data_IF_471909190495
#
_entry.id   IF_471909190495
#
_cell.length_a   1.000
_cell.length_b   1.000
_cell.length_c   1.000
_cell.angle_alpha   90.00
_cell.angle_beta   90.00
_cell.angle_gamma   90.00
#
_symmetry.space_group_name_H-M   'P 1'
#
loop_
_entity.id
_entity.type
_entity.pdbx_description
1 polymer ?
#
# COMPACT_ATOMS: atom_id res chain seq x y z
N UNK A 1 3.56 7.62 38.65
CA UNK A 1 2.91 5.89 38.65
C UNK A 1 2.77 5.17 37.33
N UNK A 2 4.13 4.38 37.70
CA UNK A 2 4.76 3.55 36.29
C UNK A 2 3.18 2.76 35.50
N UNK A 3 3.00 3.15 34.65
CA UNK A 3 2.04 2.76 33.73
C UNK A 3 2.93 1.09 33.45
N UNK A 4 2.83 -0.10 33.64
CA UNK A 4 3.43 -1.26 33.54
C UNK A 4 2.68 -1.19 32.00
N UNK A 5 3.76 -1.46 30.63
CA UNK A 5 3.26 -1.83 29.32
C UNK A 5 2.84 -3.29 29.65
N UNK A 6 1.50 -3.63 29.24
CA UNK A 6 1.61 -5.25 28.82
C UNK A 6 2.50 -5.57 27.97
N UNK A 7 2.37 -6.84 27.84
CA UNK A 7 3.48 -7.55 26.68
C UNK A 7 2.53 -6.95 25.30
N UNK A 8 3.82 -7.03 24.09
CA UNK A 8 3.53 -6.99 23.10
C UNK A 8 4.40 -5.94 22.40
N UNK A 9 4.27 -5.81 21.13
CA UNK A 9 5.20 -4.86 20.21
C UNK A 9 4.76 -3.65 19.36
N UNK A 10 3.30 -3.19 19.94
CA UNK A 10 2.77 -2.34 19.44
C UNK A 10 3.60 -1.43 19.16
N UNK A 11 3.37 -0.58 17.83
CA UNK A 11 4.10 0.91 18.00
C UNK A 11 3.44 2.15 18.51
N UNK A 12 3.81 3.24 19.67
CA UNK A 12 3.40 4.57 19.80
C UNK A 12 3.18 5.05 18.37
N UNK A 13 1.83 5.86 19.19
CA UNK A 13 1.12 6.80 18.36
C UNK A 13 1.60 7.77 18.22
N UNK A 14 2.62 8.28 17.13
CA UNK A 14 2.86 9.49 17.31
C UNK A 14 2.57 10.85 17.11
N UNK A 15 1.34 10.34 15.74
CA UNK A 15 0.07 11.77 15.81
C UNK A 15 -1.12 11.43 16.58
N UNK A 16 -2.09 12.56 16.32
CA UNK A 16 -3.29 12.70 16.28
C UNK A 16 -4.20 11.31 15.49
N UNK A 17 -5.14 11.02 16.17
CA UNK A 17 -6.50 9.87 15.65
C UNK A 17 -7.61 10.77 15.28
N UNK A 18 -7.23 11.21 14.16
CA UNK A 18 -8.66 12.40 13.90
C UNK A 18 -10.17 11.51 13.27
N UNK A 19 -10.97 11.48 13.81
CA UNK A 19 -12.48 10.47 13.52
C UNK A 19 -12.60 9.69 13.72
N UNK A 20 -13.49 8.63 13.21
CA UNK A 20 -13.51 6.59 13.57
C UNK A 20 -14.14 6.55 14.62
N UNK A 21 -14.68 7.15 15.49
CA UNK A 21 -15.56 7.16 16.69
C UNK A 21 -16.28 6.30 16.62
N UNK A 22 -17.27 6.17 15.43
CA UNK A 22 -18.14 5.11 15.43
C UNK A 22 -17.78 3.64 14.70
N UNK A 23 -16.64 3.79 13.58
CA UNK A 23 -15.86 2.22 13.27
C UNK A 23 -15.01 1.94 14.64
N UNK A 24 -14.70 2.65 15.02
CA UNK A 24 -13.72 2.13 16.49
C UNK A 24 -14.76 1.73 17.34
N UNK A 25 -15.85 2.19 17.88
CA UNK A 25 -16.96 1.28 18.71
C UNK A 25 -17.78 0.23 17.68
N UNK A 26 -17.71 0.50 16.55
CA UNK A 26 -17.80 -1.04 15.43
C UNK A 26 -17.28 -2.03 15.64
N UNK A 27 -15.59 -1.78 15.32
CA UNK A 27 -14.49 -2.72 16.27
C UNK A 27 -14.16 -3.55 17.02
N UNK A 28 -14.35 -2.49 18.08
CA UNK A 28 -14.58 -3.25 19.48
C UNK A 28 -15.75 -4.13 19.91
N UNK A 29 -17.26 -3.91 19.07
CA UNK A 29 -18.47 -4.91 19.23
C UNK A 29 -17.85 -5.83 18.47
N UNK A 30 -17.06 -5.90 17.05
CA UNK A 30 -17.14 -7.27 16.84
C UNK A 30 -15.68 -8.02 17.11
N UNK A 31 -14.75 -7.54 18.14
CA UNK A 31 -13.95 -8.41 18.85
C UNK A 31 -14.36 -8.75 20.08
N UNK A 32 -15.37 -8.63 20.49
CA UNK A 32 -16.19 -9.22 21.49
C UNK A 32 -17.56 -10.14 21.26
N UNK A 33 -17.90 -10.27 19.89
CA UNK A 33 -18.81 -11.35 19.29
C UNK A 33 -17.65 -12.24 18.28
N UNK A 34 -16.86 -11.99 17.77
CA UNK A 34 -15.84 -13.22 16.98
C UNK A 34 -14.24 -13.19 17.39
N UNK A 35 -13.52 -13.66 17.34
CA UNK A 35 -11.74 -14.02 17.41
C UNK A 35 -11.55 -13.58 15.93
N UNK A 36 -12.00 -13.52 15.10
CA UNK A 36 -11.51 -13.00 13.80
C UNK A 36 -12.08 -11.54 13.61
N UNK A 37 -11.17 -10.76 12.89
CA UNK A 37 -12.05 -9.61 12.05
C UNK A 37 -11.07 -8.93 10.98
N UNK A 38 -11.46 -8.72 10.01
CA UNK A 38 -10.72 -7.57 9.03
C UNK A 38 -11.30 -6.11 8.56
N UNK A 39 -10.21 -5.82 9.18
CA UNK A 39 -10.21 -4.29 8.08
C UNK A 39 -9.52 -3.31 6.96
N UNK A 40 -10.98 -3.65 5.99
CA UNK A 40 -10.73 -2.93 4.74
C UNK A 40 -11.15 -1.93 4.26
N UNK A 41 -10.99 -1.63 3.04
CA UNK A 41 -11.05 -0.32 2.83
C UNK A 41 -9.99 0.64 1.51
N UNK A 42 -9.89 1.25 0.97
CA UNK A 42 -9.00 1.65 -0.29
C UNK A 42 -7.62 1.88 0.50
N UNK A 43 -6.41 2.29 -0.46
CA UNK A 43 -5.23 2.52 -0.49
C UNK A 43 -5.72 3.59 0.25
N UNK A 44 -4.34 4.20 1.77
CA UNK A 44 -4.57 5.08 2.03
C UNK A 44 -5.44 6.15 3.01
N UNK A 45 -6.81 4.74 3.26
CA UNK A 45 -7.64 4.75 4.05
C UNK A 45 -7.45 4.98 5.38
N UNK A 46 -6.45 4.66 6.08
CA UNK A 46 -6.00 4.35 7.83
C UNK A 46 -6.63 2.69 8.15
N UNK A 47 -6.35 1.89 7.46
CA UNK A 47 -6.36 0.18 7.87
C UNK A 47 -5.69 -0.03 9.30
N UNK A 48 -4.50 0.52 8.86
CA UNK A 48 -3.43 -0.02 10.07
C UNK A 48 -3.39 0.82 11.17
N UNK A 49 -4.03 1.79 10.83
CA UNK A 49 -3.74 2.91 12.07
C UNK A 49 -5.18 2.46 13.34
N UNK A 50 -6.11 2.52 12.56
CA UNK A 50 -7.54 1.71 12.97
C UNK A 50 -7.51 0.71 13.59
N UNK A 51 -7.05 -0.31 13.13
CA UNK A 51 -6.13 -1.63 13.96
C UNK A 51 -5.50 -1.57 15.33
N UNK A 52 -4.08 -0.95 14.38
CA UNK A 52 -3.55 -0.44 15.72
C UNK A 52 -4.02 0.51 16.70
N UNK A 53 -5.00 0.94 16.33
CA UNK A 53 -6.16 1.85 17.83
C UNK A 53 -6.69 0.98 18.58
N UNK A 54 -8.04 0.02 17.87
CA UNK A 54 -8.26 -0.80 18.12
C UNK A 54 -7.80 -1.83 19.32
N UNK A 55 -6.24 -2.40 18.89
CA UNK A 55 -5.55 -3.44 19.69
C UNK A 55 -4.75 -2.69 20.76
N UNK A 56 -4.61 -0.93 20.63
CA UNK A 56 -3.87 -0.56 22.14
C UNK A 56 -5.33 -0.13 22.95
N UNK A 57 -6.74 -0.28 22.67
CA UNK A 57 -7.66 -0.04 23.48
C UNK A 57 -8.34 -1.00 24.18
N UNK A 58 -7.72 -2.40 22.96
CA UNK A 58 -8.00 -3.66 24.10
C UNK A 58 -7.30 -4.39 24.38
N UNK A 59 -5.85 -3.62 24.62
CA UNK A 59 -4.67 -4.00 25.39
C UNK A 59 -5.32 -4.78 27.06
N UNK A 60 -5.62 -4.24 27.57
CA UNK A 60 -6.65 -4.50 29.55
C UNK A 60 -7.08 -6.35 29.36
N UNK A 61 -7.77 -6.18 27.45
CA UNK A 61 -9.14 -7.13 27.66
C UNK A 61 -8.00 -8.62 27.23
N UNK A 62 -6.63 -8.45 26.87
CA UNK A 62 -5.78 -9.48 26.06
C UNK A 62 -4.92 -9.64 26.86
N UNK A 63 -4.47 -10.03 27.92
CA UNK A 63 -3.24 -10.15 29.15
C UNK A 63 -1.94 -11.24 28.51
N UNK A 64 -2.33 -11.60 27.45
CA UNK A 64 -1.43 -12.60 26.40
C UNK A 64 -0.61 -11.59 25.73
N UNK A 65 -0.64 -10.36 25.60
CA UNK A 65 -0.48 -9.18 24.81
C UNK A 65 -1.33 -8.91 23.58
N UNK A 66 -0.25 -8.02 23.07
CA UNK A 66 -1.14 -7.34 21.48
C UNK A 66 0.09 -7.37 21.02
N UNK A 67 -0.22 -7.45 19.45
CA UNK A 67 1.27 -8.06 18.97
C UNK A 67 1.14 -7.72 17.33
N UNK A 68 2.01 -7.39 16.91
CA UNK A 68 1.63 -6.89 15.21
C UNK A 68 2.27 -7.46 14.28
N UNK A 69 2.44 -8.50 13.52
CA UNK A 69 3.18 -8.52 12.66
C UNK A 69 2.77 -7.84 11.08
N UNK A 70 4.02 -7.01 10.74
CA UNK A 70 3.77 -6.42 9.48
C UNK A 70 4.13 -7.35 7.98
N UNK A 71 3.37 -7.72 7.20
CA UNK A 71 3.72 -8.67 6.18
C UNK A 71 4.03 -7.94 5.18
N UNK A 72 3.58 -7.07 5.06
CA UNK A 72 4.11 -5.95 3.74
C UNK A 72 5.65 -6.45 3.16
N UNK A 73 5.98 -7.01 1.87
CA UNK A 73 6.87 -7.22 1.25
C UNK A 73 7.25 -8.92 1.69
N UNK A 74 6.89 -9.60 2.58
CA UNK A 74 7.13 -10.56 3.01
C UNK A 74 5.92 -11.69 2.22
N UNK A 75 6.36 -13.16 1.79
CA UNK A 75 5.75 -14.06 1.16
C UNK A 75 5.39 -15.39 2.19
N UNK A 76 5.81 -15.34 3.67
CA UNK A 76 5.76 -16.12 4.57
C UNK A 76 5.06 -15.32 5.72
N UNK A 77 4.11 -15.39 5.89
CA UNK A 77 3.28 -14.56 6.91
C UNK A 77 3.86 -15.61 8.82
N UNK A 78 3.96 -16.61 8.27
CA UNK A 78 4.63 -17.65 9.68
C UNK A 78 5.62 -17.23 10.39
N UNK A 79 6.94 -17.07 9.51
CA UNK A 79 7.96 -16.68 10.06
C UNK A 79 7.90 -15.27 10.57
N UNK A 80 7.58 -14.56 9.65
CA UNK A 80 6.95 -13.09 10.22
C UNK A 80 6.38 -12.73 11.79
N UNK A 81 5.01 -13.64 11.71
CA UNK A 81 4.88 -13.87 12.97
C UNK A 81 5.44 -14.41 14.12
N UNK A 82 5.92 -15.14 14.02
CA UNK A 82 7.14 -16.10 15.01
C UNK A 82 8.17 -14.57 15.41
N UNK A 83 8.77 -13.99 14.81
CA UNK A 83 9.38 -13.20 14.78
C UNK A 83 9.22 -11.90 15.37
N UNK A 84 7.82 -11.61 15.70
CA UNK A 84 6.72 -10.82 16.42
C UNK A 84 6.69 -11.08 17.70
N UNK A 85 6.21 -12.07 17.92
CA UNK A 85 6.50 -12.85 18.99
C UNK A 85 7.29 -13.49 19.92
N UNK A 86 8.35 -13.01 19.07
CA UNK A 86 9.97 -13.55 19.86
C UNK A 86 10.20 -15.03 19.99
N UNK A 87 9.40 -15.81 19.03
CA UNK A 87 9.49 -17.32 18.53
C UNK A 87 10.66 -17.45 17.81
N UNK A 88 11.08 -18.70 17.58
CA UNK A 88 11.81 -19.22 16.84
C UNK A 88 11.61 -19.29 15.40
N UNK A 89 12.14 -18.74 14.02
CA UNK A 89 11.90 -18.51 12.65
C UNK A 89 11.50 -19.81 12.00
N UNK A 90 11.81 -21.10 12.61
CA UNK A 90 11.81 -22.24 12.27
C UNK A 90 9.77 -22.72 12.73
N UNK A 91 9.38 -21.82 13.68
CA UNK A 91 8.56 -22.60 14.66
C UNK A 91 7.19 -22.60 12.95
N UNK A 92 6.28 -23.64 12.96
CA UNK A 92 5.14 -23.50 12.14
C UNK A 92 3.79 -22.90 12.65
N UNK A 93 2.89 -23.10 11.76
CA UNK A 93 1.49 -22.31 12.63
C UNK A 93 1.39 -22.48 13.98
N UNK A 94 1.02 -23.83 13.96
CA UNK A 94 0.91 -24.90 14.89
C UNK A 94 1.52 -24.51 16.65
N UNK A 95 2.44 -24.80 16.40
CA UNK A 95 3.32 -24.29 16.96
C UNK A 95 3.55 -23.12 17.70
N UNK A 96 3.40 -22.16 16.55
CA UNK A 96 3.03 -20.40 17.77
C UNK A 96 1.58 -20.65 17.77
N UNK A 97 0.81 -21.67 17.65
CA UNK A 97 -0.53 -21.53 17.84
C UNK A 97 -0.59 -22.06 19.84
N UNK A 98 0.09 -23.11 19.49
CA UNK A 98 0.38 -24.11 21.10
C UNK A 98 0.99 -23.26 22.26
N UNK A 99 2.27 -22.49 21.60
CA UNK A 99 2.78 -21.30 22.13
C UNK A 99 1.71 -19.94 23.34
N UNK A 100 0.74 -19.78 22.23
CA UNK A 100 -0.50 -19.23 22.40
C UNK A 100 -1.45 -19.41 23.05
N UNK A 101 -1.49 -20.77 23.23
CA UNK A 101 -2.49 -21.74 24.10
C UNK A 101 -3.48 -21.66 24.91
N UNK A 102 -2.45 -20.96 26.15
CA UNK A 102 -3.00 -20.57 27.74
C UNK A 102 -2.75 -19.23 28.11
N UNK A 103 -2.28 -18.14 26.68
CA UNK A 103 -2.18 -16.91 26.42
C UNK A 103 -3.70 -16.40 26.00
N UNK A 104 -3.94 -15.22 26.36
CA UNK A 104 -4.76 -14.31 25.57
C UNK A 104 -4.36 -13.60 25.25
N UNK A 105 -3.72 -13.83 23.87
CA UNK A 105 -3.65 -12.37 22.78
C UNK A 105 -4.45 -12.15 21.54
N UNK A 106 -3.76 -10.86 21.77
CA UNK A 106 -4.64 -10.10 19.64
C UNK A 106 -3.12 -9.84 19.49
N UNK A 107 -3.73 -10.27 18.24
CA UNK A 107 -2.25 -10.66 17.22
C UNK A 107 -3.31 -9.52 15.95
N UNK A 108 -2.19 -8.85 15.47
CA UNK A 108 -2.71 -7.66 14.29
C UNK A 108 -1.61 -8.56 13.27
N UNK A 109 -2.43 -8.87 12.89
CA UNK A 109 -1.76 -9.23 11.31
C UNK A 109 -1.97 -8.09 9.77
N UNK A 110 -0.87 -7.26 9.45
CA UNK A 110 -1.08 -5.89 9.08
C UNK A 110 -0.52 -6.19 7.24
N UNK A 111 -1.32 -5.61 6.43
CA UNK A 111 -0.58 -5.57 5.50
C UNK A 111 -0.63 -6.68 4.44
N UNK A 112 -2.11 -7.71 4.10
CA UNK A 112 -2.06 -8.70 3.63
C UNK A 112 -3.04 -8.89 2.39
N UNK A 113 -2.38 -7.52 1.26
CA UNK A 113 -3.21 -7.99 0.14
C UNK A 113 -2.60 -8.89 -0.30
N UNK A 114 -1.42 -8.81 -0.93
CA UNK A 114 -0.53 -9.68 -1.49
C UNK A 114 -0.72 -11.31 -0.99
N UNK A 115 -0.85 -11.62 -0.11
CA UNK A 115 -0.75 -13.22 0.35
C UNK A 115 -2.11 -13.56 0.93
N UNK A 116 -3.92 -13.18 0.86
CA UNK A 116 -4.48 -13.57 1.72
C UNK A 116 -5.04 -14.74 1.52
N UNK A 117 -4.35 -15.91 0.75
CA UNK A 117 -4.59 -17.21 0.93
C UNK A 117 -3.63 -17.47 2.31
N UNK A 118 -2.80 -17.42 2.37
CA UNK A 118 -1.20 -17.88 3.39
C UNK A 118 -1.51 -17.29 4.53
N UNK A 119 -2.18 -15.88 4.75
CA UNK A 119 -2.69 -15.50 6.18
C UNK A 119 -4.07 -15.70 6.55
N UNK A 120 -4.74 -16.32 5.87
CA UNK A 120 -6.30 -17.03 5.77
C UNK A 120 -5.75 -18.73 6.73
N UNK A 121 -4.64 -19.35 5.85
CA UNK A 121 -4.73 -20.33 6.42
C UNK A 121 -3.89 -20.20 7.73
N UNK A 122 -2.92 -19.40 8.05
CA UNK A 122 -2.43 -19.02 9.02
C UNK A 122 -2.94 -18.75 10.15
N UNK A 123 -4.08 -18.04 9.78
CA UNK A 123 -5.35 -17.70 11.20
C UNK A 123 -6.24 -18.59 11.67
N UNK A 124 -6.74 -19.39 10.66
CA UNK A 124 -7.31 -20.77 10.71
C UNK A 124 -6.62 -22.01 12.10
N UNK A 125 -4.95 -22.23 11.44
CA UNK A 125 -4.14 -23.18 12.37
C UNK A 125 -3.95 -22.53 13.64
N UNK A 126 -4.29 -20.83 13.68
CA UNK A 126 -4.14 -19.98 15.16
C UNK A 126 -5.49 -20.28 15.90
N UNK A 127 -5.93 -20.02 15.47
CA UNK A 127 -7.43 -19.82 16.25
C UNK A 127 -7.83 -21.29 16.67
N UNK A 128 -7.58 -22.79 15.36
CA UNK A 128 -7.74 -23.66 16.08
C UNK A 128 -6.76 -24.12 17.51
N UNK A 129 -5.49 -23.93 17.44
CA UNK A 129 -4.97 -24.09 18.29
C UNK A 129 -4.88 -23.19 19.60
N UNK A 130 -5.38 -21.76 19.46
CA UNK A 130 -5.38 -21.16 20.81
C UNK A 130 -6.34 -20.76 21.02
N UNK A 131 -7.46 -21.09 21.33
CA UNK A 131 -8.62 -20.90 21.48
C UNK A 131 -9.03 -19.60 22.03
N UNK A 132 -8.47 -18.92 22.88
CA UNK A 132 -8.54 -17.39 23.46
C UNK A 132 -7.68 -16.64 22.73
N UNK A 133 -6.95 -16.94 21.81
CA UNK A 133 -6.75 -15.62 20.90
C UNK A 133 -7.92 -15.03 19.95
N UNK A 134 -7.41 -14.04 19.90
CA UNK A 134 -8.02 -13.35 18.74
C UNK A 134 -6.93 -12.68 17.81
N UNK A 135 -7.67 -12.10 16.85
CA UNK A 135 -6.90 -11.83 14.95
C UNK A 135 -7.64 -10.75 14.97
N UNK A 136 -6.32 -9.67 13.99
CA UNK A 136 -7.06 -8.65 13.22
C UNK A 136 -6.05 -8.08 12.26
N UNK A 137 -7.12 -8.53 11.08
CA UNK A 137 -6.28 -8.51 9.84
C UNK A 137 -6.87 -6.86 9.03
N UNK A 138 -5.56 -6.56 8.13
CA UNK A 138 -6.06 -5.63 7.99
C UNK A 138 -5.38 -5.83 6.29
N UNK A 139 -6.38 -5.18 5.32
CA UNK A 139 -6.21 -5.84 3.91
C UNK A 139 -7.21 -5.32 2.99
N UNK A 140 -7.41 -5.17 1.73
CA UNK A 140 -8.35 -4.60 0.83
C UNK A 140 -9.79 -5.30 0.69
N UNK A 141 -9.10 -6.79 1.45
CA UNK A 141 -10.82 -7.87 1.23
C UNK A 141 -10.93 -8.60 2.27
N UNK A 142 -11.81 -8.83 2.62
CA UNK A 142 -12.21 -10.26 4.08
C UNK A 142 -11.23 -11.28 2.74
N UNK A 143 -10.74 -11.93 3.63
CA UNK A 143 -9.88 -13.59 4.21
C UNK A 143 -11.00 -14.85 3.54
N UNK A 144 -12.34 -14.09 3.94
CA UNK A 144 -13.41 -15.34 3.47
C UNK A 144 -13.32 -16.33 4.87
N UNK A 145 -12.83 -16.13 5.99
CA UNK A 145 -12.93 -17.18 7.14
C UNK A 145 -14.61 -17.14 7.80
N UNK A 146 -14.35 -18.34 8.60
CA UNK A 146 -16.28 -18.58 9.23
C UNK A 146 -15.77 -17.52 10.40
N UNK A 147 -16.65 -17.16 10.54
CA UNK A 147 -17.35 -16.11 12.01
C UNK A 147 -16.21 -15.33 11.62
N UNK A 148 -15.83 -14.55 10.42
CA UNK A 148 -15.08 -13.66 10.11
C UNK A 148 -15.74 -12.33 10.17
N UNK A 149 -15.55 -11.40 10.67
CA UNK A 149 -16.15 -9.85 10.92
C UNK A 149 -15.68 -8.59 10.22
N UNK A 150 -16.22 -8.07 9.34
CA UNK A 150 -15.43 -7.40 8.21
C UNK A 150 -16.23 -5.65 8.67
N UNK A 151 -14.97 -4.94 9.15
CA UNK A 151 -14.87 -3.72 9.31
C UNK A 151 -14.19 -2.91 8.41
N UNK A 152 -15.39 -2.24 7.56
CA UNK A 152 -15.22 -1.46 5.78
C UNK A 152 -14.99 -0.21 6.37
N UNK A 153 -13.95 0.41 6.23
CA UNK A 153 -13.36 1.61 6.72
C UNK A 153 -13.64 2.43 4.85
N UNK A 154 -14.43 3.40 4.82
CA UNK A 154 -14.66 4.53 4.23
C UNK A 154 -13.89 6.23 4.13
N UNK A 155 -13.67 6.44 2.88
CA UNK A 155 -12.97 7.81 3.40
C UNK A 155 -13.76 8.58 4.63
N UNK A 156 -13.04 9.62 5.15
CA UNK A 156 -13.14 10.37 6.43
C UNK A 156 -14.48 11.28 5.84
N UNK A 157 -15.54 11.69 6.43
CA UNK A 157 -16.25 12.97 6.22
C UNK A 157 -16.00 13.53 6.05
N UNK A 158 -16.27 15.08 5.55
CA UNK A 158 -15.56 16.12 5.36
C UNK A 158 -15.11 17.14 6.52
N UNK A 159 -16.20 16.89 7.67
CA UNK A 159 -15.81 17.53 8.56
C UNK A 159 -14.59 16.80 9.33
N UNK A 160 -14.68 15.51 9.67
CA UNK A 160 -12.97 15.25 9.81
C UNK A 160 -12.24 15.02 9.32
N UNK A 161 -12.21 15.26 7.75
CA UNK A 161 -11.47 15.44 6.83
C UNK A 161 -10.97 17.08 6.95
N UNK A 162 -11.28 17.88 7.26
CA UNK A 162 -10.97 19.33 7.23
C UNK A 162 -9.95 18.90 8.62
N UNK A 163 -10.57 18.53 9.44
CA UNK A 163 -10.10 18.49 10.92
C UNK A 163 -8.75 18.08 11.07
N UNK A 164 -8.37 16.99 10.27
CA UNK A 164 -7.37 16.09 10.27
C UNK A 164 -6.40 16.99 9.22
N UNK A 165 -6.92 18.20 8.40
CA UNK A 165 -5.73 18.69 7.44
C UNK A 165 -5.74 19.81 8.42
N UNK A 166 -6.32 19.99 9.11
CA UNK A 166 -6.03 21.39 10.21
C UNK A 166 -4.85 20.84 11.35
N UNK A 167 -4.78 19.98 11.41
CA UNK A 167 -4.29 19.41 12.72
C UNK A 167 -2.76 18.92 11.87
N UNK A 168 -2.56 18.56 10.76
CA UNK A 168 -1.39 18.15 10.00
C UNK A 168 -0.60 19.65 9.32
N UNK A 169 -1.62 20.41 9.26
CA UNK A 169 -1.20 21.93 8.97
C UNK A 169 -0.43 22.58 9.72
N UNK A 170 -1.28 23.01 11.09
CA UNK A 170 -0.38 23.25 12.19
C UNK A 170 0.63 22.96 12.81
N UNK A 171 1.01 20.96 12.64
CA UNK A 171 2.29 20.13 13.10
C UNK A 171 3.10 20.97 11.97
N UNK A 172 3.13 21.72 10.33
CA UNK A 172 4.05 21.83 10.59
C UNK A 172 4.53 23.03 9.62
N UNK A 173 3.04 23.99 10.04
CA UNK A 173 3.58 25.72 10.37
C UNK A 173 2.32 26.03 11.27
N UNK A 174 2.93 26.40 12.99
CA UNK A 174 2.24 26.50 13.66
C UNK A 174 1.24 27.99 13.55
N UNK A 175 1.62 28.32 12.26
CA UNK A 175 0.55 30.03 11.78
C UNK A 175 -0.20 29.79 11.13
N UNK A 176 -0.44 28.40 10.83
CA UNK A 176 -1.69 27.88 9.86
C UNK A 176 -3.02 28.02 10.92
N UNK A 177 -3.88 28.62 10.67
CA UNK A 177 -5.52 28.52 11.01
C UNK A 177 -6.54 28.37 10.17
N UNK A 178 -7.36 27.78 9.90
CA UNK A 178 -8.80 27.87 9.77
C UNK A 178 -9.41 29.15 9.88
N UNK A 179 -9.72 30.45 9.07
CA UNK A 179 -10.31 31.41 9.22
C UNK A 179 -11.45 31.13 8.06
N UNK A 180 -12.63 32.22 8.34
CA UNK A 180 -13.62 31.72 7.37
C UNK A 180 -13.17 32.10 6.10
N UNK A 181 -11.50 32.87 5.79
CA UNK A 181 -11.27 32.91 4.09
C UNK A 181 -10.69 31.12 3.77
N UNK A 182 -10.39 31.07 5.00
CA UNK A 182 -9.42 29.93 4.50
C UNK A 182 -10.11 28.38 4.90
N UNK A 183 -10.89 28.36 5.58
CA UNK A 183 -11.92 27.13 5.58
C UNK A 183 -12.63 26.80 4.66
N UNK A 184 -13.28 27.27 3.56
CA UNK A 184 -13.85 27.03 2.25
C UNK A 184 -12.65 26.38 1.61
N UNK A 185 -11.67 27.07 1.20
CA UNK A 185 -10.23 26.68 0.57
C UNK A 185 -10.15 25.24 1.04
N UNK A 186 -10.12 25.07 2.69
CA UNK A 186 -9.36 23.73 2.91
C UNK A 186 -10.49 22.51 2.49
N UNK A 187 -12.26 22.89 2.51
CA UNK A 187 -13.14 22.07 2.78
C UNK A 187 -12.79 21.64 1.25
N UNK A 188 -12.67 22.01 0.10
CA UNK A 188 -12.66 22.08 -1.27
C UNK A 188 -11.55 21.48 -1.55
N UNK A 189 -10.42 21.88 -0.77
CA UNK A 189 -9.02 20.64 -0.96
C UNK A 189 -9.78 19.06 -0.31
N UNK A 190 -9.81 19.10 0.34
CA UNK A 190 -10.48 17.69 1.64
C UNK A 190 -11.38 16.70 0.68
N UNK A 191 -12.56 17.53 -0.40
CA UNK A 191 -13.48 17.43 -1.15
C UNK A 191 -12.61 16.57 -2.29
N UNK A 192 -11.82 17.37 -2.94
CA UNK A 192 -10.81 17.13 -4.00
C UNK A 192 -9.86 15.30 -3.99
N UNK A 193 -9.83 15.24 -2.36
CA UNK A 193 -8.70 13.94 -2.11
C UNK A 193 -9.66 13.05 -1.55
N UNK A 194 -11.19 13.50 -1.94
CA UNK A 194 -11.93 12.57 -1.45
C UNK A 194 -12.15 11.64 0.11
N UNK A 195 -11.77 12.81 0.69
CA UNK A 195 -11.58 12.55 2.66
C UNK A 195 -10.68 11.15 3.10
N UNK A 196 -9.38 10.99 1.53
CA UNK A 196 -8.46 10.20 1.99
C UNK A 196 -7.50 10.23 3.29
N UNK A 197 -7.75 9.91 4.15
CA UNK A 197 -6.56 10.55 5.09
C UNK A 197 -5.20 10.49 4.63
N UNK A 198 -4.38 9.72 3.68
CA UNK A 198 -2.95 9.76 3.02
C UNK A 198 -3.30 11.06 2.68
N UNK A 199 -4.28 10.95 1.97
CA UNK A 199 -3.72 12.81 0.48
C UNK A 199 -3.79 13.96 1.60
N UNK A 200 -4.67 13.94 2.40
CA UNK A 200 -5.08 14.74 3.13
C UNK A 200 -3.23 15.21 4.13
N UNK A 201 -2.81 14.16 4.13
CA UNK A 201 -1.33 14.23 5.62
C UNK A 201 -0.36 15.10 3.99
N UNK A 202 -0.35 14.54 3.41
CA UNK A 202 0.61 14.40 2.22
C UNK A 202 0.15 16.53 1.68
N UNK A 203 -1.00 16.62 1.74
CA UNK A 203 -1.62 17.89 0.57
C UNK A 203 -1.47 18.96 2.16
N UNK A 204 -1.77 18.38 3.68
CA UNK A 204 -1.37 19.35 4.54
C UNK A 204 0.22 19.98 4.96
N UNK A 205 1.08 18.81 4.71
CA UNK A 205 2.13 18.74 4.89
C UNK A 205 3.11 20.47 3.72
N UNK A 206 2.35 20.59 2.38
CA UNK A 206 2.64 21.48 1.49
C UNK A 206 2.17 22.76 1.56
N UNK A 207 1.24 23.12 3.04
CA UNK A 207 0.95 24.38 3.31
C UNK A 207 2.47 25.30 4.12
N UNK A 208 3.48 24.76 4.22
CA UNK A 208 4.76 24.73 5.05
C UNK A 208 5.61 25.82 3.53
N UNK A 209 5.49 25.25 2.58
CA UNK A 209 5.71 26.01 1.19
C UNK A 209 5.01 26.81 0.00
N UNK A 210 3.36 26.64 0.27
CA UNK A 210 2.45 27.47 -0.74
C UNK A 210 1.18 27.41 0.52
N UNK A 211 0.60 29.02 0.01
CA UNK A 211 -0.51 29.41 0.41
C UNK A 211 -2.04 27.82 0.38
N UNK A 212 -2.63 27.73 1.00
CA UNK A 212 -4.03 26.82 0.60
C UNK A 212 -4.60 27.00 -0.50
N UNK A 213 -4.68 28.45 -0.84
CA UNK A 213 -5.14 28.83 -2.44
C UNK A 213 -4.49 28.09 -3.46
N UNK A 214 -3.33 28.44 -3.42
CA UNK A 214 -2.24 27.82 -4.53
C UNK A 214 -2.41 26.11 -4.72
N UNK A 215 -2.29 25.70 -3.32
CA UNK A 215 -2.48 24.76 -3.29
C UNK A 215 -3.52 24.01 -4.16
N UNK A 216 -5.05 24.44 -3.52
CA UNK A 216 -6.14 24.43 -4.28
C UNK A 216 -6.13 24.34 -5.80
N UNK A 217 -5.38 25.17 -6.61
CA UNK A 217 -5.65 25.67 -8.07
C UNK A 217 -4.48 24.57 -8.16
N UNK A 218 -3.19 23.79 -7.69
CA UNK A 218 -2.15 23.32 -8.44
C UNK A 218 -2.69 21.30 -8.48
N UNK A 219 -4.04 21.27 -7.21
CA UNK A 219 -4.68 20.00 -7.20
C UNK A 219 -5.33 19.84 -8.83
N UNK A 220 -6.25 20.83 -9.10
CA UNK A 220 -7.52 20.96 -10.20
C UNK A 220 -6.16 20.39 -11.19
N UNK A 221 -5.12 20.84 -11.39
CA UNK A 221 -4.50 20.82 -12.87
C UNK A 221 -3.27 19.54 -12.40
N UNK A 222 -2.38 19.19 -11.18
CA UNK A 222 -1.71 18.11 -11.21
C UNK A 222 -1.85 17.65 -9.45
N UNK A 223 -2.68 16.66 -9.77
CA UNK A 223 -2.72 15.41 -8.39
C UNK A 223 -1.17 14.68 -7.85
N UNK A 224 -0.02 14.93 -9.04
CA UNK A 224 1.19 14.65 -8.78
C UNK A 224 1.92 15.46 -7.90
N UNK A 225 1.82 16.32 -7.77
CA UNK A 225 1.85 17.28 -6.29
C UNK A 225 2.04 16.59 -4.72
N UNK A 226 1.80 15.37 -4.78
CA UNK A 226 1.37 14.17 -3.52
C UNK A 226 1.96 13.23 -3.69
N UNK A 227 3.13 13.85 -4.94
CA UNK A 227 4.76 12.63 -5.14
C UNK A 227 5.78 12.81 -4.33
N UNK A 228 6.08 11.93 -3.35
CA UNK A 228 7.68 12.32 -2.86
C UNK A 228 7.78 13.31 -1.47
N UNK A 229 6.63 13.32 -0.53
CA UNK A 229 6.34 14.44 0.33
C UNK A 229 7.24 13.91 1.06
N UNK A 230 7.00 12.88 1.35
CA UNK A 230 7.83 12.15 3.31
C UNK A 230 9.01 11.20 2.82
N UNK A 231 10.39 11.37 3.54
CA UNK A 231 11.53 10.60 3.86
C UNK A 231 11.71 9.77 4.65
N UNK A 232 10.67 10.15 5.64
CA UNK A 232 11.03 9.15 6.51
C UNK A 232 9.33 7.99 7.03
N UNK A 233 8.69 7.67 5.72
CA UNK A 233 7.80 7.08 5.82
C UNK A 233 8.26 5.55 4.85
N UNK A 234 7.53 4.39 5.38
CA UNK A 234 7.44 3.23 4.22
C UNK A 234 7.17 3.75 2.66
N UNK A 235 7.56 3.16 1.73
CA UNK A 235 7.92 3.58 0.20
C UNK A 235 6.51 3.51 -0.53
N UNK A 236 5.77 3.15 -0.14
CA UNK A 236 4.01 2.73 -0.44
C UNK A 236 3.04 3.94 0.71
N UNK A 237 3.72 4.68 1.67
CA UNK A 237 3.27 5.50 2.09
C UNK A 237 3.47 7.12 1.98
N UNK A 238 4.88 7.10 1.86
CA UNK A 238 5.47 8.38 0.73
C UNK A 238 4.70 9.29 0.02
N UNK A 239 3.97 8.48 -1.40
CA UNK A 239 3.12 8.75 -2.31
C UNK A 239 2.03 7.81 -2.30
N UNK A 240 0.61 8.54 -2.24
CA UNK A 240 -0.58 8.19 -2.69
C UNK A 240 -0.24 7.58 -4.07
N UNK A 241 -0.03 8.39 -5.19
CA UNK A 241 0.18 7.34 -6.67
C UNK A 241 0.60 5.62 -6.29
N UNK A 242 1.64 5.79 -5.42
CA UNK A 242 2.46 4.30 -5.34
C UNK A 242 1.09 3.60 -4.41
N UNK A 243 1.13 3.92 -3.25
CA UNK A 243 -0.23 3.16 -2.96
C UNK A 243 -1.39 2.74 -3.68
N UNK A 244 -1.90 3.75 -4.53
CA UNK A 244 -3.08 3.54 -5.65
C UNK A 244 -2.41 2.39 -6.75
N UNK A 245 -0.97 2.66 -6.83
CA UNK A 245 -0.17 1.92 -7.91
C UNK A 245 -0.45 0.57 -7.49
N UNK A 246 0.13 -0.09 -6.32
CA UNK A 246 0.01 -1.07 -5.52
C UNK A 246 -1.35 -1.79 -5.42
N UNK A 247 -2.79 -1.01 -5.61
CA UNK A 247 -4.01 -1.65 -6.14
C UNK A 247 -3.97 -2.69 -7.49
N UNK A 248 -3.33 -1.28 -8.41
CA UNK A 248 -3.28 -1.88 -9.62
C UNK A 248 -2.75 -3.04 -10.08
N UNK A 249 -1.34 -3.44 -9.26
CA UNK A 249 -0.37 -4.73 -9.22
C UNK A 249 -1.25 -5.76 -8.88
N UNK A 250 -2.24 -5.42 -8.20
CA UNK A 250 -2.62 -6.71 -7.60
C UNK A 250 -3.72 -6.77 -8.38
N UNK A 251 -4.20 -6.21 -9.28
CA UNK A 251 -5.94 -6.63 -10.37
C UNK A 251 -5.04 -7.65 -11.75
N UNK A 252 -5.78 -8.72 -11.82
CA UNK A 252 -5.47 -9.25 -13.14
C UNK A 252 -6.44 -8.61 -14.45
N UNK A 253 -5.87 -9.39 -15.43
CA UNK A 253 -6.10 -8.24 -16.71
C UNK A 253 -7.60 -7.69 -16.83
N UNK A 254 -8.48 -8.42 -16.40
CA UNK A 254 -9.82 -7.87 -16.63
C UNK A 254 -10.09 -6.85 -16.01
N UNK A 255 -9.66 -6.96 -14.73
CA UNK A 255 -9.99 -5.77 -13.85
C UNK A 255 -9.15 -4.83 -13.92
N UNK A 256 -8.01 -4.90 -14.83
CA UNK A 256 -6.75 -3.41 -14.89
C UNK A 256 -7.88 -2.75 -16.52
N UNK A 257 -8.50 -3.61 -17.36
CA UNK A 257 -9.17 -3.02 -18.30
C UNK A 257 -10.98 -2.46 -17.87
N UNK A 258 -11.60 -3.15 -16.73
CA UNK A 258 -12.64 -2.82 -16.69
C UNK A 258 -12.10 -1.36 -15.66
N UNK A 259 -10.87 -1.32 -14.78
CA UNK A 259 -10.63 -0.09 -13.41
C UNK A 259 -10.35 1.10 -15.12
N UNK A 260 -9.97 0.95 -15.90
CA UNK A 260 -9.37 1.97 -17.35
C UNK A 260 -10.68 2.60 -17.67
N UNK A 261 -12.01 1.67 -17.88
CA UNK A 261 -12.89 1.91 -19.13
C UNK A 261 -14.06 2.63 -17.83
N UNK A 262 -14.10 2.19 -16.35
CA UNK A 262 -14.73 2.98 -15.38
C UNK A 262 -14.26 4.28 -15.20
N UNK A 263 -12.62 4.65 -15.21
CA UNK A 263 -11.68 5.88 -14.72
C UNK A 263 -12.57 6.96 -15.81
N UNK A 264 -13.38 6.74 -16.82
CA UNK A 264 -13.84 7.57 -18.13
C UNK A 264 -15.12 8.45 -17.09
N UNK A 265 -15.87 7.77 -16.85
CA UNK A 265 -17.09 7.56 -15.81
C UNK A 265 -16.95 8.45 -15.02
N UNK A 266 -17.83 9.88 -15.24
CA UNK A 266 -17.95 11.22 -14.28
C UNK A 266 -18.93 10.51 -13.26
N UNK A 267 -18.45 10.98 -11.96
CA UNK A 267 -19.03 11.07 -10.68
C UNK A 267 -19.37 9.12 -10.25
N UNK A 268 -20.41 9.32 -9.81
CA UNK A 268 -21.05 7.41 -9.73
C UNK A 268 -21.96 7.26 -10.52
N UNK A 269 -21.53 6.04 -10.84
CA UNK A 269 -22.31 5.11 -12.24
C UNK A 269 -23.05 4.21 -11.56
N UNK A 270 -23.89 3.37 -12.37
CA UNK A 270 -24.73 2.17 -12.32
C UNK A 270 -24.14 1.03 -12.85
N UNK A 271 -24.34 -0.12 -12.48
CA UNK A 271 -24.34 -1.47 -13.42
C UNK A 271 -24.54 -1.19 -14.61
N UNK A 272 -25.68 -0.28 -15.63
CA UNK A 272 -26.27 -0.20 -16.68
C UNK A 272 -24.57 0.87 -17.49
N UNK A 273 -24.54 1.40 -16.95
CA UNK A 273 -23.20 2.98 -16.99
C UNK A 273 -22.14 2.03 -17.48
N UNK A 274 -21.64 0.85 -16.38
CA UNK A 274 -20.24 0.09 -16.40
C UNK A 274 -20.76 -0.95 -17.53
N UNK A 275 -21.65 -1.25 -17.75
CA UNK A 275 -22.03 -2.16 -18.92
C UNK A 275 -21.93 -1.60 -20.62
N UNK A 276 -22.56 -0.37 -20.53
CA UNK A 276 -22.48 0.71 -21.79
C UNK A 276 -20.64 1.11 -21.78
N UNK A 277 -20.22 1.42 -21.20
CA UNK A 277 -18.47 2.01 -21.31
C UNK A 277 -17.82 0.73 -21.74
N UNK A 278 -18.11 -0.41 -21.42
CA UNK A 278 -17.49 -1.59 -21.66
C UNK A 278 -17.52 -2.45 -22.95
N UNK A 279 -18.79 -1.60 -23.64
CA UNK A 279 -19.29 -2.37 -25.02
C UNK A 279 -17.45 -2.42 -25.87
N UNK A 280 -17.79 -3.51 -26.63
CA UNK A 280 -16.11 -3.49 -27.59
C UNK A 280 -15.20 -3.98 -26.90
N UNK A 281 -15.32 -3.66 -25.50
CA UNK A 281 -14.24 -4.35 -24.88
C UNK A 281 -14.20 -5.77 -23.77
N UNK A 282 -15.36 -5.59 -22.94
CA UNK A 282 -15.57 -6.92 -22.10
C UNK A 282 -16.67 -7.31 -22.69
N UNK A 283 -17.10 -8.39 -22.99
CA UNK A 283 -18.70 -9.33 -22.71
C UNK A 283 -19.41 -8.64 -21.64
N UNK A 284 -20.58 -8.06 -22.05
CA UNK A 284 -21.87 -7.80 -20.63
C UNK A 284 -21.78 -8.53 -19.68
N UNK A 285 -21.50 -9.93 -19.98
CA UNK A 285 -22.24 -10.92 -18.58
C UNK A 285 -20.67 -11.15 -17.68
N UNK A 286 -19.47 -10.42 -17.67
CA UNK A 286 -18.16 -10.33 -17.31
C UNK A 286 -17.93 -9.38 -16.60
N UNK A 287 -18.75 -8.10 -16.75
CA UNK A 287 -18.74 -6.93 -16.43
C UNK A 287 -19.16 -6.37 -14.68
N UNK A 288 -20.42 -7.24 -14.96
CA UNK A 288 -20.31 -7.61 -13.17
C UNK A 288 -20.04 -8.42 -11.99
N UNK A 289 -19.62 -9.64 -12.33
CA UNK A 289 -18.01 -10.24 -11.96
C UNK A 289 -17.02 -9.35 -11.67
N UNK A 290 -16.63 -8.83 -12.62
CA UNK A 290 -15.43 -8.11 -12.89
C UNK A 290 -15.66 -6.96 -11.60
N UNK A 291 -16.84 -6.07 -11.71
CA UNK A 291 -16.79 -4.93 -10.81
C UNK A 291 -16.92 -5.36 -9.46
N UNK A 292 -17.39 -6.60 -9.24
CA UNK A 292 -17.70 -6.95 -7.72
C UNK A 292 -16.23 -7.29 -7.32
N UNK A 293 -15.24 -8.37 -8.08
CA UNK A 293 -14.02 -7.98 -7.57
C UNK A 293 -13.41 -6.77 -7.72
N UNK A 294 -13.53 -5.69 -8.11
CA UNK A 294 -13.06 -3.96 -8.38
C UNK A 294 -13.53 -3.61 -6.69
N UNK A 295 -14.79 -4.03 -5.97
CA UNK A 295 -15.63 -3.38 -5.34
C UNK A 295 -15.04 -4.33 -4.25
N UNK A 296 -14.58 -5.59 -4.41
CA UNK A 296 -13.81 -6.65 -3.38
C UNK A 296 -12.59 -5.52 -2.77
N UNK A 297 -12.10 -5.34 -3.75
CA UNK A 297 -10.42 -4.51 -3.52
C UNK A 297 -10.58 -3.21 -3.35
N UNK A 298 -11.25 -2.59 -3.01
CA UNK A 298 -11.49 -1.14 -2.78
C UNK A 298 -11.23 -0.59 -3.40
N UNK A 299 -11.22 -0.87 -5.11
CA UNK A 299 -11.07 -0.11 -5.89
C UNK A 299 -11.97 0.69 -6.42
N UNK A 300 -13.39 0.60 -6.54
CA UNK A 300 -14.44 1.00 -6.73
C UNK A 300 -15.27 0.67 -5.35
N UNK A 301 -16.02 2.17 -4.47
CA UNK A 301 -17.15 1.79 -3.50
C UNK A 301 -18.28 1.49 -3.86
N UNK A 302 -18.78 1.24 -2.99
CA UNK A 302 -20.73 1.04 -3.45
C UNK A 302 -20.96 2.23 -2.64
N UNK A 303 -21.88 2.71 -3.32
CA UNK A 303 -22.68 4.03 -2.36
C UNK A 303 -24.38 3.49 -2.23
N UNK A 304 -24.89 4.53 -1.80
CA UNK A 304 -26.30 4.01 -1.59
C UNK A 304 -27.03 4.14 -2.75
N UNK A 305 -28.17 3.31 -2.93
CA UNK A 305 -29.26 3.42 -3.91
C UNK A 305 -28.33 2.35 -5.37
N UNK A 306 -27.90 1.55 -5.20
CA UNK A 306 -27.20 0.44 -6.08
C UNK A 306 -26.19 1.20 -6.71
N UNK A 307 -25.56 2.15 -6.53
CA UNK A 307 -24.40 2.86 -7.32
C UNK A 307 -22.96 2.86 -7.19
N UNK A 308 -22.26 2.58 -7.31
CA UNK A 308 -20.52 2.83 -7.48
C UNK A 308 -19.96 4.16 -7.90
N UNK A 309 -18.90 4.75 -6.77
CA UNK A 309 -18.07 5.49 -6.96
C UNK A 309 -16.38 5.25 -6.96
N UNK A 310 -15.93 5.37 -7.66
CA UNK A 310 -14.70 5.67 -7.78
C UNK A 310 -13.51 6.19 -7.30
N UNK A 311 -12.74 6.35 -6.61
CA UNK A 311 -12.01 7.55 -5.72
C UNK A 311 -11.05 8.07 -6.72
N UNK A 312 -10.93 9.83 -6.57
CA UNK A 312 -10.29 10.49 -7.73
C UNK A 312 -8.46 10.15 -8.05
N UNK A 313 -8.22 9.48 -6.87
CA UNK A 313 -6.70 8.91 -7.30
C UNK A 313 -6.81 8.09 -7.75
N UNK A 314 -7.52 6.84 -7.27
CA UNK A 314 -8.31 5.91 -8.38
C UNK A 314 -8.39 6.09 -10.30
N UNK A 315 -9.05 7.07 -10.22
CA UNK A 315 -9.60 7.45 -11.56
C UNK A 315 -8.26 7.69 -11.90
N UNK A 316 -7.33 8.35 -11.73
CA UNK A 316 -6.37 9.35 -12.46
C UNK A 316 -5.43 7.91 -12.78
N UNK A 317 -5.18 7.34 -11.88
CA UNK A 317 -4.01 5.92 -12.77
C UNK A 317 -4.87 5.54 -13.37
N UNK A 318 -6.21 4.72 -13.93
CA UNK A 318 -7.14 4.41 -15.11
C UNK A 318 -6.81 4.98 -15.61
N UNK A 319 -6.58 6.38 -15.46
CA UNK A 319 -6.65 7.28 -17.27
C UNK A 319 -5.52 7.35 -17.43
N UNK A 320 -4.37 6.90 -16.63
CA UNK A 320 -3.10 7.45 -17.50
C UNK A 320 -2.90 6.54 -18.40
N UNK A 321 -2.16 6.75 -19.76
CA UNK A 321 -1.97 5.56 -21.06
C UNK A 321 -1.29 4.69 -21.04
N UNK A 322 -1.69 3.34 -21.65
CA UNK A 322 -0.95 2.68 -21.45
C UNK A 322 0.59 2.86 -22.33
N UNK A 323 1.73 2.58 -21.61
CA UNK A 323 2.82 2.82 -22.16
C UNK A 323 3.13 4.09 -21.14
N UNK A 324 2.64 4.33 -20.53
CA UNK A 324 3.43 5.40 -19.62
C UNK A 324 4.96 4.92 -18.90
N UNK A 325 5.59 5.71 -18.64
CA UNK A 325 6.89 4.92 -17.86
C UNK A 325 6.64 4.41 -16.70
N UNK A 326 5.90 4.52 -16.15
CA UNK A 326 5.01 4.15 -15.00
C UNK A 326 4.20 2.77 -14.90
N UNK A 327 4.23 2.57 -16.05
CA UNK A 327 2.58 1.09 -16.10
C UNK A 327 3.76 0.11 -16.43
N UNK A 328 4.04 -0.82 -15.95
CA UNK A 328 4.80 -2.10 -15.82
C UNK A 328 3.58 -2.85 -17.61
N UNK A 329 5.03 -3.12 -18.47
CA UNK A 329 4.25 -3.12 -19.84
C UNK A 329 3.37 -4.40 -19.29
N UNK A 330 2.09 -4.72 -19.87
CA UNK A 330 1.44 -5.87 -19.54
C UNK A 330 1.60 -6.66 -20.62
N UNK A 331 2.41 -7.73 -20.37
CA UNK A 331 3.02 -9.09 -21.28
C UNK A 331 1.30 -9.40 -21.48
N UNK A 332 1.17 -8.91 -22.95
CA UNK A 332 0.36 -9.91 -23.86
C UNK A 332 0.44 -11.64 -23.87
N UNK A 333 -0.64 -11.63 -23.46
CA UNK A 333 -0.68 -13.71 -23.43
C UNK A 333 -0.58 -13.76 -25.25
N UNK A 334 0.70 -14.12 -24.92
CA UNK A 334 1.02 -14.68 -26.39
C UNK A 334 0.04 -15.74 -26.88
N UNK A 335 -1.08 -15.42 -27.63
CA UNK A 335 -2.19 -16.54 -28.62
C UNK A 335 -1.10 -17.38 -29.44
N UNK A 336 -0.98 -18.45 -28.45
CA UNK A 336 -0.53 -19.68 -29.75
C UNK A 336 -0.26 -21.23 -29.10
N UNK A 337 -1.22 -21.97 -29.19
CA UNK A 337 -0.62 -23.66 -28.29
C UNK A 337 0.11 -24.13 -28.69
N UNK A 338 1.28 -24.64 -27.92
CA UNK A 338 2.51 -24.90 -28.12
C UNK A 338 2.83 -26.05 -26.48
N UNK A 339 2.76 -27.47 -27.00
CA UNK A 339 3.14 -28.28 -25.38
C UNK A 339 4.04 -27.76 -24.20
N UNK A 340 3.56 -27.63 -23.15
CA UNK A 340 4.40 -27.86 -22.16
C UNK A 340 5.89 -28.78 -22.04
N UNK A 341 6.56 -28.20 -22.23
CA UNK A 341 7.99 -29.46 -22.05
C UNK A 341 8.23 -29.58 -19.97
N UNK A 342 8.28 -30.57 -19.85
CA UNK A 342 8.64 -30.81 -18.53
C UNK A 342 9.70 -30.18 -18.08
N UNK A 343 9.96 -29.90 -16.25
CA UNK A 343 10.57 -29.29 -15.46
C UNK A 343 11.63 -30.21 -15.54
N UNK A 344 12.92 -29.14 -16.16
CA UNK A 344 14.61 -30.18 -15.83
C UNK A 344 15.05 -29.36 -14.77
N UNK A 345 15.51 -29.93 -13.95
CA UNK A 345 16.12 -29.66 -12.71
C UNK A 345 17.40 -28.84 -12.87
N UNK A 346 17.37 -27.97 -11.68
CA UNK A 346 18.86 -26.75 -11.84
C UNK A 346 20.07 -27.59 -11.75
N UNK A 347 21.02 -27.38 -12.98
CA UNK A 347 22.21 -27.79 -13.05
C UNK A 347 22.80 -27.02 -13.94
N UNK A 348 23.82 -26.12 -13.03
CA UNK A 348 24.82 -25.17 -13.92
C UNK A 348 24.87 -23.64 -13.98
N UNK A 349 26.25 -23.60 -13.30
CA UNK A 349 27.23 -22.38 -13.38
C UNK A 349 26.68 -21.47 -13.33
N UNK A 350 26.56 -20.36 -12.49
CA UNK A 350 26.70 -18.84 -12.45
C UNK A 350 27.50 -18.30 -13.50
N UNK A 351 27.24 -17.75 -14.59
CA UNK A 351 27.68 -16.90 -16.08
C UNK A 351 28.48 -15.63 -15.12
N UNK A 352 29.52 -15.62 -15.52
CA UNK A 352 30.26 -14.19 -14.87
C UNK A 352 29.65 -13.18 -15.58
N UNK A 353 29.07 -12.13 -14.45
CA UNK A 353 29.12 -10.58 -14.35
C UNK A 353 29.75 -9.82 -15.60
N UNK A 354 29.35 -9.64 -16.55
CA UNK A 354 29.43 -8.87 -17.79
C UNK A 354 30.56 -7.50 -17.42
N UNK A 355 31.48 -7.72 -17.36
CA UNK A 355 32.40 -6.32 -17.28
C UNK A 355 32.08 -5.39 -17.50
N UNK A 356 31.96 -4.06 -16.51
CA UNK A 356 31.34 -2.59 -16.92
C UNK A 356 32.59 -2.11 -18.18
N UNK A 357 32.16 -1.35 -19.39
CA UNK A 357 33.12 -0.26 -19.76
C UNK A 357 33.20 0.63 -18.99
N UNK A 358 34.71 1.23 -19.12
CA UNK A 358 35.16 2.21 -18.49
C UNK A 358 33.80 3.47 -17.88
N UNK A 359 33.04 4.05 -18.82
CA UNK A 359 32.29 4.42 -18.81
C UNK A 359 31.09 4.02 -18.21
N UNK A 360 30.76 3.03 -18.17
CA UNK A 360 29.58 2.88 -17.24
C UNK A 360 30.10 2.57 -16.06
N UNK A 361 30.88 1.99 -15.68
CA UNK A 361 31.89 2.05 -14.31
C UNK A 361 32.05 3.35 -13.63
N UNK A 362 32.35 4.58 -14.68
CA UNK A 362 32.13 5.95 -14.19
C UNK A 362 30.32 6.61 -13.20
N UNK A 363 29.71 6.27 -14.42
CA UNK A 363 28.50 6.31 -14.07
C UNK A 363 27.74 5.32 -13.16
N UNK A 364 28.10 4.54 -12.91
CA UNK A 364 27.96 3.43 -11.44
C UNK A 364 28.33 3.92 -10.64
N UNK A 365 29.43 4.49 -10.30
CA UNK A 365 30.30 5.21 -9.52
C UNK A 365 29.60 6.31 -8.84
N UNK A 366 29.20 7.11 -9.30
CA UNK A 366 28.08 8.70 -9.31
C UNK A 366 26.64 8.04 -8.95
N UNK A 367 26.49 6.74 -9.20
CA UNK A 367 25.02 6.10 -8.79
C UNK A 367 25.04 5.91 -7.50
N UNK A 368 26.23 5.66 -7.07
CA UNK A 368 26.74 4.99 -5.51
C UNK A 368 26.72 6.63 -4.43
N UNK A 369 27.21 7.44 -5.14
CA UNK A 369 27.46 8.67 -4.66
C UNK A 369 25.85 9.76 -4.41
N UNK A 370 24.98 8.92 -4.85
CA UNK A 370 23.57 9.37 -4.94
C UNK A 370 23.13 10.60 -6.20
N UNK A 371 23.94 10.67 -7.05
CA UNK A 371 23.53 11.68 -7.70
C UNK A 371 22.71 10.83 -8.97
N UNK A 372 21.27 12.06 -9.15
CA UNK A 372 20.52 11.72 -10.60
C UNK A 372 21.56 11.60 -11.58
N UNK A 373 20.10 11.46 -12.77
CA UNK A 373 20.93 10.87 -14.45
C UNK A 373 20.71 12.45 -14.61
N UNK A 374 20.05 13.68 -14.38
CA UNK A 374 20.78 15.19 -14.84
C UNK A 374 21.88 15.59 -14.29
N UNK A 375 22.06 15.05 -13.04
CA UNK A 375 23.40 15.68 -11.93
C UNK A 375 24.61 14.84 -13.00
N UNK A 376 24.25 13.77 -12.94
CA UNK A 376 25.58 12.93 -13.81
C UNK A 376 25.70 13.46 -15.19
N UNK A 377 24.71 13.39 -15.71
CA UNK A 377 24.80 14.12 -16.90
C UNK A 377 25.49 15.29 -16.78
N UNK A 378 25.43 16.26 -16.55
CA UNK A 378 26.45 18.04 -16.03
C UNK A 378 27.24 17.50 -15.64
N UNK A 379 27.81 16.19 -14.74
CA UNK A 379 29.42 15.98 -13.91
C UNK A 379 29.84 15.31 -15.04
N UNK A 380 29.83 14.40 -16.35
CA UNK A 380 30.38 14.05 -17.24
C UNK A 380 30.11 14.82 -18.46
N UNK A 381 29.58 15.58 -18.42
CA UNK A 381 29.08 16.75 -19.66
C UNK A 381 29.13 15.52 -20.90
N UNK A 382 27.62 14.82 -20.90
CA UNK A 382 27.02 14.03 -21.74
C UNK A 382 25.43 14.52 -21.72
N UNK A 383 24.79 14.01 -22.74
CA UNK A 383 23.74 14.41 -22.90
C UNK A 383 22.68 13.04 -21.66
N UNK A 384 21.12 13.76 -21.20
CA UNK A 384 20.80 12.72 -19.98
C UNK A 384 20.69 11.05 -20.75
N UNK A 385 19.94 11.67 -22.32
CA UNK A 385 19.49 10.31 -22.73
C UNK A 385 20.79 9.73 -22.71
N UNK A 386 22.20 9.61 -22.70
CA UNK A 386 23.31 9.08 -22.85
C UNK A 386 23.41 8.31 -20.96
N UNK A 387 23.81 8.97 -20.30
CA UNK A 387 23.27 8.16 -18.97
C UNK A 387 22.36 7.58 -18.68
N UNK A 388 20.72 7.45 -19.07
CA UNK A 388 19.83 7.26 -19.23
C UNK A 388 20.11 5.31 -19.64
N UNK A 389 20.94 5.52 -20.91
CA UNK A 389 21.01 4.61 -21.75
C UNK A 389 22.47 3.45 -20.88
N UNK A 390 23.46 4.33 -20.16
CA UNK A 390 24.50 3.43 -19.63
C UNK A 390 23.73 2.81 -18.62
N UNK A 391 22.67 3.59 -17.43
CA UNK A 391 22.18 3.18 -16.75
C UNK A 391 21.41 1.91 -17.04
N UNK A 392 20.51 1.82 -18.24
CA UNK A 392 19.92 0.75 -18.64
C UNK A 392 21.28 -0.68 -18.81
N UNK A 393 22.44 -0.44 -19.35
CA UNK A 393 23.08 -0.98 -19.21
C UNK A 393 24.07 -2.13 -18.28
N UNK A 394 23.99 -0.89 -17.23
CA UNK A 394 24.86 -1.51 -16.08
C UNK A 394 23.38 -2.31 -15.58
N UNK A 395 22.49 -2.22 -15.40
CA UNK A 395 21.33 -2.62 -14.79
C UNK A 395 21.48 -4.51 -15.23
N UNK A 396 21.49 -3.87 -16.83
CA UNK A 396 20.86 -5.45 -17.57
C UNK A 396 22.83 -6.55 -17.60
N UNK A 397 23.77 -6.09 -17.65
CA UNK A 397 24.83 -6.17 -17.41
C UNK A 397 24.84 -6.93 -15.90
N UNK A 398 24.43 -6.13 -15.05
CA UNK A 398 24.40 -7.05 -14.13
C UNK A 398 23.14 -7.61 -12.57
N UNK A 399 22.49 -7.93 -14.08
CA UNK A 399 20.97 -8.85 -13.72
C UNK A 399 20.52 -8.06 -12.58
N UNK A 400 20.39 -6.45 -12.58
CA UNK A 400 19.86 -5.72 -11.52
C UNK A 400 18.86 -5.64 -11.62
N UNK A 401 17.59 -5.30 -10.96
CA UNK A 401 15.99 -5.03 -11.15
C UNK A 401 15.57 -3.39 -11.14
N UNK A 402 16.65 -2.48 -10.07
CA UNK A 402 16.56 -1.29 -10.05
C UNK A 402 18.14 -0.75 -9.78
N UNK A 403 18.14 0.87 -9.91
CA UNK A 403 19.23 1.54 -9.65
C UNK A 403 19.51 1.47 -8.35
N UNK A 404 18.93 1.40 -6.83
CA UNK A 404 19.65 1.10 -5.47
C UNK A 404 20.20 -0.16 -5.83
N UNK A 405 19.80 -1.38 -6.37
CA UNK A 405 20.51 -2.22 -6.58
C UNK A 405 21.59 -1.98 -6.99
N UNK A 406 22.42 -1.24 -7.98
CA UNK A 406 23.75 -0.48 -9.03
C UNK A 406 24.37 -0.45 -7.58
N UNK A 407 23.82 0.52 -6.49
CA UNK A 407 24.89 0.82 -5.73
C UNK A 407 25.51 -0.14 -4.61
N UNK A 408 24.50 -0.89 -4.44
CA UNK A 408 24.79 -1.90 -2.89
C UNK A 408 25.45 -2.99 -4.38
N UNK A 409 25.74 -3.18 -5.78
CA UNK A 409 26.47 -4.32 -6.32
C UNK A 409 27.84 -3.40 -6.51
N UNK A 410 28.27 -2.48 -6.84
CA UNK A 410 29.44 -1.68 -7.08
C UNK A 410 29.93 -1.70 -5.80
N UNK A 411 28.85 -1.13 -4.57
CA UNK A 411 29.88 -1.00 -3.16
C UNK A 411 30.52 -2.55 -2.59
N UNK A 412 29.66 -3.63 -2.74
CA UNK A 412 30.48 -4.98 -2.94
C UNK A 412 31.69 -5.57 -3.79
N UNK A 413 31.26 -5.19 -5.28
CA UNK A 413 32.29 -5.29 -5.97
C UNK A 413 33.94 -4.55 -5.47
N UNK A 414 34.13 -3.42 -5.24
CA UNK A 414 35.28 -2.84 -4.95
C UNK A 414 35.55 -3.20 -3.49
N UNK A 415 35.05 -3.79 -2.56
CA UNK A 415 35.40 -4.94 -1.45
C UNK A 415 36.55 -5.71 -1.55
N UNK A 416 36.03 -6.49 -2.49
CA UNK A 416 36.61 -7.96 -3.20
C UNK A 416 37.96 -7.54 -4.39
N UNK A 417 37.77 -5.79 -4.72
CA UNK A 417 39.22 -6.02 -5.17
C UNK A 417 40.25 -5.38 -4.55
N UNK A 418 40.23 -5.19 -2.92
CA UNK A 418 40.74 -4.68 -1.92
C UNK A 418 41.01 -5.78 -0.87
N UNK A 419 41.14 -7.04 -1.22
CA UNK A 419 41.71 -7.97 -0.49
C UNK A 419 42.42 -9.04 -1.31
#
# INVERSE_FOLDING_TARGET
MNMVRGPGNLPVDLSSFVGRAEELAEGLRHLTEARIMTVTGPAGVGKTRTALRLAARLRRRFPGGTWRAELSGTADPVTTLAEALELPRTSSAREIGAALRERRPLVVLDTCEHIPGEVAALAEDLLAEAPRAAIVVTGRRPLGLPGERVLQLAPLPLTSAVRLFEDRAMAVDPRFALTPATAPIVAEICGRLDGLPLAIELAATLVRSMLARDLLEELRHRFTLLTGVSRTVLPRHRDLRAAVMWSYDLCDAEQRELWALLSALPGSFGLADARAACRGHLPGERVAPVLAKLVEGSVVLREPGERYRMLEAYRRVGLEPSGSPWRPAVQRPLRGGGRLPSPRQPGGTARPAGTLSARELQVAKLITEGLSNPEIAVRLDIAKRTVDAHVRNILAKGGLASRTQVAAWVAESDYQSST
#
